data_IF_490239291480
#
_entry.id   IF_490239291480
#
_cell.length_a   1.000
_cell.length_b   1.000
_cell.length_c   1.000
_cell.angle_alpha   90.00
_cell.angle_beta   90.00
_cell.angle_gamma   90.00
#
_symmetry.space_group_name_H-M   'P 1'
#
loop_
_entity.id
_entity.type
_entity.pdbx_description
1 polymer ?
#
# COMPACT_ATOMS: atom_id res chain seq x y z
N UNK A 1 -40.54 28.75 -13.28
CA UNK A 1 -39.93 27.81 -13.11
C UNK A 1 -38.79 26.99 -13.68
N UNK A 2 -37.89 28.13 -15.03
CA UNK A 2 -36.61 27.77 -15.39
C UNK A 2 -35.23 28.31 -14.44
N UNK A 3 -35.79 28.87 -13.01
CA UNK A 3 -34.63 28.58 -12.32
C UNK A 3 -33.89 27.52 -11.55
N UNK A 4 -35.23 26.37 -11.09
CA UNK A 4 -34.91 25.13 -10.71
C UNK A 4 -34.10 24.31 -11.55
N UNK A 5 -33.83 24.56 -12.52
CA UNK A 5 -33.03 23.57 -13.68
C UNK A 5 -31.74 23.61 -13.11
N UNK A 6 -31.08 24.78 -12.90
CA UNK A 6 -29.96 25.32 -12.88
C UNK A 6 -29.01 24.59 -11.23
N UNK A 7 -30.29 24.38 -10.32
CA UNK A 7 -30.18 23.92 -9.23
C UNK A 7 -29.48 22.85 -8.95
N UNK A 8 -30.10 21.47 -9.68
CA UNK A 8 -30.52 20.14 -9.72
C UNK A 8 -28.73 19.89 -10.89
N UNK A 9 -28.47 21.14 -11.79
CA UNK A 9 -26.86 20.82 -12.13
C UNK A 9 -25.86 21.02 -11.84
N UNK A 10 -25.98 21.75 -10.65
CA UNK A 10 -24.70 22.13 -9.71
C UNK A 10 -24.79 20.87 -8.78
N UNK A 11 -25.94 20.53 -8.09
CA UNK A 11 -25.54 19.39 -7.48
C UNK A 11 -25.02 18.11 -7.55
N UNK A 12 -25.09 17.78 -9.26
CA UNK A 12 -24.61 16.37 -9.73
C UNK A 12 -22.73 16.61 -10.31
N UNK A 13 -22.22 17.67 -9.65
CA UNK A 13 -21.01 17.56 -9.69
C UNK A 13 -20.17 17.28 -8.83
N UNK A 14 -20.78 17.11 -7.75
CA UNK A 14 -20.41 17.04 -6.73
C UNK A 14 -19.98 15.47 -6.05
N UNK A 15 -20.38 14.57 -6.96
CA UNK A 15 -20.00 12.78 -6.61
C UNK A 15 -18.91 12.44 -7.15
N UNK A 16 -17.61 12.95 -6.77
CA UNK A 16 -16.08 12.72 -7.36
C UNK A 16 -15.88 11.77 -6.49
N UNK A 17 -16.10 10.71 -5.91
CA UNK A 17 -15.21 9.73 -4.56
C UNK A 17 -14.42 9.38 -4.97
N UNK A 18 -13.18 9.97 -4.69
CA UNK A 18 -11.87 9.73 -4.09
C UNK A 18 -11.63 8.38 -4.20
N UNK A 19 -11.62 7.52 -4.72
CA UNK A 19 -11.74 6.08 -4.35
C UNK A 19 -9.52 5.93 -4.47
N UNK A 20 -9.03 5.78 -3.14
CA UNK A 20 -7.82 5.28 -3.37
C UNK A 20 -7.48 4.31 -4.71
N UNK A 21 -6.79 4.48 -5.49
CA UNK A 21 -6.27 3.14 -6.33
C UNK A 21 -5.05 2.62 -5.96
N UNK A 22 -5.56 1.06 -5.66
CA UNK A 22 -5.04 0.29 -4.75
C UNK A 22 -3.53 -0.17 -5.99
N UNK A 23 -3.23 0.22 -7.00
CA UNK A 23 -2.03 0.06 -7.88
C UNK A 23 -1.02 1.05 -7.30
N UNK A 24 -1.50 2.18 -6.56
CA UNK A 24 -0.68 3.30 -5.66
C UNK A 24 0.35 2.60 -4.83
N UNK A 25 0.53 1.72 -4.53
CA UNK A 25 1.53 0.81 -3.73
C UNK A 25 2.60 0.26 -4.25
N UNK A 26 1.85 0.17 -5.57
CA UNK A 26 3.53 -0.32 -6.85
C UNK A 26 4.80 -0.12 -7.00
N UNK A 27 4.96 0.85 -5.84
CA UNK A 27 6.15 1.97 -5.99
C UNK A 27 7.60 1.14 -5.61
N UNK A 28 8.27 1.45 -4.95
CA UNK A 28 9.29 1.27 -4.05
C UNK A 28 8.99 2.36 -2.93
N UNK A 29 9.06 1.93 -1.58
CA UNK A 29 8.98 2.52 -0.48
C UNK A 29 9.86 2.61 0.84
N UNK A 30 10.57 3.39 1.38
CA UNK A 30 11.21 3.47 2.34
C UNK A 30 10.39 3.23 3.56
N UNK A 31 10.31 2.09 4.09
CA UNK A 31 10.01 1.41 5.34
C UNK A 31 10.78 1.98 6.73
N UNK A 32 10.28 1.69 7.97
CA UNK A 32 11.03 1.55 9.18
C UNK A 32 11.82 3.22 9.38
N UNK A 33 11.00 4.43 9.31
CA UNK A 33 12.27 5.08 8.91
C UNK A 33 13.49 5.10 8.30
N UNK A 34 13.41 4.80 7.17
CA UNK A 34 14.35 4.66 5.79
C UNK A 34 14.99 3.75 6.28
N UNK A 35 14.95 2.83 7.61
CA UNK A 35 16.02 1.71 7.39
C UNK A 35 15.86 0.47 6.42
N UNK A 36 14.80 0.53 5.82
CA UNK A 36 14.63 -0.32 4.32
C UNK A 36 13.90 -0.27 3.26
N UNK A 37 13.97 -0.45 2.07
CA UNK A 37 13.94 -0.36 0.98
C UNK A 37 12.59 -1.43 0.13
N UNK A 38 11.31 -1.50 0.08
CA UNK A 38 10.53 -2.65 -0.51
C UNK A 38 10.11 -2.04 -1.29
N UNK A 39 10.07 -2.91 -2.75
CA UNK A 39 8.88 -3.00 -4.02
C UNK A 39 8.05 -3.87 -3.53
N UNK A 40 6.58 -2.79 -3.77
CA UNK A 40 5.57 -3.79 -4.20
C UNK A 40 5.34 -4.51 -5.21
N UNK A 41 4.25 -5.28 -5.41
CA UNK A 41 3.90 -6.15 -6.78
C UNK A 41 3.04 -7.08 -6.80
N UNK A 42 2.17 -6.77 -7.97
CA UNK A 42 0.99 -8.19 -7.77
C UNK A 42 0.90 -9.38 -8.54
N UNK A 43 0.58 -10.14 -7.66
CA UNK A 43 0.79 -11.61 -8.27
C UNK A 43 -0.76 -12.13 -7.91
N UNK A 44 -1.39 -12.76 -9.21
CA UNK A 44 -2.49 -13.76 -8.73
C UNK A 44 -3.67 -12.54 -8.10
N UNK A 45 -3.94 -11.48 -8.42
CA UNK A 45 -4.75 -10.43 -7.64
C UNK A 45 -4.59 -10.30 -6.27
N UNK A 46 -3.33 -10.65 -5.34
CA UNK A 46 -2.79 -10.03 -4.32
C UNK A 46 -1.22 -9.48 -4.47
N UNK A 47 -1.23 -8.72 -3.37
CA UNK A 47 0.39 -7.23 -3.39
C UNK A 47 0.79 -8.29 -2.36
N UNK A 48 2.23 -7.96 -3.08
CA UNK A 48 3.08 -8.79 -2.21
C UNK A 48 4.30 -7.78 -2.09
N UNK A 49 5.64 -7.67 -1.79
CA UNK A 49 6.44 -7.06 -1.88
C UNK A 49 7.72 -7.59 -1.37
N UNK A 50 9.12 -7.31 -1.99
CA UNK A 50 10.15 -7.80 -2.16
C UNK A 50 11.11 -6.41 -1.30
N UNK A 51 12.51 -6.81 -0.28
CA UNK A 51 12.81 -6.44 0.52
C UNK A 51 14.37 -5.80 -1.03
N UNK A 52 14.50 -4.77 -1.20
CA UNK A 52 14.90 -4.34 -2.42
C UNK A 52 17.27 -4.10 -1.66
N UNK A 53 16.79 -3.05 -0.15
CA UNK A 53 17.68 -2.87 0.95
C UNK A 53 17.18 -2.92 2.24
N UNK A 54 18.34 -2.95 3.12
CA UNK A 54 18.25 -2.31 4.57
C UNK A 54 19.81 -1.93 5.04
N UNK A 55 19.27 -1.07 5.81
CA UNK A 55 20.41 -0.41 6.46
C UNK A 55 21.45 -1.83 7.11
N UNK A 56 21.12 -2.63 7.70
CA UNK A 56 21.49 -3.75 8.49
C UNK A 56 22.48 -4.68 7.70
N UNK A 57 21.75 -5.07 6.62
CA UNK A 57 22.81 -5.94 5.67
C UNK A 57 22.24 -5.47 4.23
N UNK A 58 22.71 -4.11 3.46
CA UNK A 58 22.61 -3.88 2.33
C UNK A 58 21.84 -4.44 1.58
N UNK A 59 22.46 -4.25 0.36
CA UNK A 59 21.41 -4.91 -0.72
C UNK A 59 21.13 -6.11 -1.30
N UNK A 60 19.60 -6.08 -1.38
CA UNK A 60 19.16 -7.81 -1.46
C UNK A 60 18.65 -8.41 -2.83
N UNK A 61 18.96 -7.05 -3.93
CA UNK A 61 18.86 -7.13 -5.52
C UNK A 61 17.15 -7.97 -5.33
N UNK A 62 16.24 -7.36 -4.83
CA UNK A 62 14.94 -7.76 -4.54
C UNK A 62 15.00 -9.46 -5.09
N UNK A 63 15.79 -10.24 -3.96
CA UNK A 63 15.43 -11.54 -3.63
C UNK A 63 15.03 -11.92 -2.62
N UNK A 64 14.50 -10.97 -1.79
CA UNK A 64 14.28 -11.68 -0.12
C UNK A 64 12.87 -10.96 -0.46
N UNK A 65 11.90 -12.16 -0.24
CA UNK A 65 10.44 -11.64 0.02
C UNK A 65 10.20 -11.34 1.27
N UNK A 66 9.53 -10.21 1.65
CA UNK A 66 9.33 -9.67 3.07
C UNK A 66 7.53 -9.54 3.27
N UNK A 67 7.08 -9.05 2.43
CA UNK A 67 5.55 -9.04 2.51
C UNK A 67 5.15 -10.35 1.74
N UNK A 68 4.13 -10.93 1.83
CA UNK A 68 2.94 -11.83 1.26
C UNK A 68 1.61 -11.91 1.41
N UNK A 69 0.48 -11.76 0.15
CA UNK A 69 -0.46 -11.93 0.44
C UNK A 69 -1.52 -10.43 1.12
N UNK A 70 -1.03 -9.89 0.88
CA UNK A 70 -1.60 -8.44 1.34
C UNK A 70 -3.13 -8.59 0.45
N UNK A 71 -4.39 -8.43 1.17
CA UNK A 71 -5.33 -7.67 0.52
C UNK A 71 -6.16 -6.70 0.64
N UNK A 72 -6.32 -5.48 -0.46
CA UNK A 72 -6.78 -4.85 -0.41
C UNK A 72 -8.19 -4.44 0.05
N UNK A 73 -8.72 -4.13 1.17
CA UNK A 73 -10.26 -4.04 1.01
C UNK A 73 -10.76 -2.62 2.21
N UNK A 74 -11.57 -1.85 1.93
CA UNK A 74 -11.68 -0.75 2.43
C UNK A 74 -10.54 0.28 2.51
N UNK A 75 -9.96 0.55 1.53
CA UNK A 75 -8.62 1.85 1.94
C UNK A 75 -7.56 1.25 2.79
N UNK A 76 -7.65 -0.32 3.16
CA UNK A 76 -6.72 -0.75 3.69
C UNK A 76 -5.95 -2.34 3.08
N UNK A 77 -4.57 -2.18 2.94
CA UNK A 77 -4.22 -3.35 2.97
C UNK A 77 -3.64 -4.37 4.13
N UNK A 78 -4.71 -5.18 3.97
CA UNK A 78 -4.54 -6.15 5.27
C UNK A 78 -3.99 -7.58 4.73
N UNK A 79 -3.89 -8.82 6.18
CA UNK A 79 -3.99 -10.09 5.84
C UNK A 79 -2.64 -10.61 5.59
N UNK A 80 -1.63 -9.24 5.16
CA UNK A 80 -0.42 -9.51 4.70
C UNK A 80 1.03 -10.34 6.01
N UNK A 81 1.22 -11.56 5.43
CA UNK A 81 2.13 -12.21 6.21
C UNK A 81 3.72 -11.55 6.02
N UNK A 82 4.39 -10.58 6.91
CA UNK A 82 5.66 -10.35 6.77
C UNK A 82 6.85 -11.01 7.35
N UNK A 83 7.67 -12.23 6.31
CA UNK A 83 8.41 -13.08 7.10
C UNK A 83 9.54 -12.35 7.32
N UNK A 84 9.81 -12.60 9.09
CA UNK A 84 11.10 -11.89 9.40
C UNK A 84 11.97 -12.81 9.17
N UNK A 85 13.16 -12.60 7.97
CA UNK A 85 13.99 -13.68 7.77
C UNK A 85 15.22 -14.12 8.20
N UNK A 86 15.18 -12.88 10.14
CA UNK A 86 16.27 -13.80 11.01
C UNK A 86 15.82 -14.75 11.68
N UNK A 87 14.34 -14.89 12.08
CA UNK A 87 13.87 -15.15 12.96
C UNK A 87 12.80 -16.09 12.52
N UNK A 88 12.40 -16.35 11.18
CA UNK A 88 11.62 -17.53 10.39
C UNK A 88 10.44 -17.00 11.33
N UNK A 89 9.82 -16.13 11.65
CA UNK A 89 8.44 -15.58 12.30
C UNK A 89 7.57 -14.78 11.22
N UNK A 90 6.09 -14.87 11.45
CA UNK A 90 5.05 -14.56 10.25
C UNK A 90 4.95 -13.58 11.49
N UNK A 91 4.70 -12.33 10.74
CA UNK A 91 4.44 -11.15 11.47
C UNK A 91 2.55 -10.63 10.64
N UNK A 92 1.87 -10.55 11.38
CA UNK A 92 0.57 -9.83 10.58
C UNK A 92 0.32 -8.31 10.38
N UNK A 93 0.52 -8.04 9.20
CA UNK A 93 1.10 -6.59 8.66
C UNK A 93 -0.34 -6.02 8.02
N UNK A 94 -0.60 -4.81 8.75
CA UNK A 94 -1.38 -3.61 8.24
C UNK A 94 -0.83 -2.69 7.57
N UNK A 95 -1.52 -2.53 6.37
CA UNK A 95 -0.63 -1.07 5.18
C UNK A 95 -1.87 -0.05 5.28
N UNK A 96 -1.46 0.92 5.57
CA UNK A 96 -2.80 1.89 5.45
C UNK A 96 -1.71 3.31 4.47
N UNK A 97 -2.10 3.91 3.15
CA UNK A 97 -2.03 5.27 2.95
C UNK A 97 -2.27 6.45 3.56
N UNK A 98 -1.19 6.86 4.40
CA UNK A 98 -1.16 8.12 5.21
C UNK A 98 -1.57 9.45 3.76
N UNK A 99 -0.63 9.27 2.75
CA UNK A 99 -0.77 10.31 1.64
C UNK A 99 0.11 10.24 0.92
N UNK A 100 0.32 10.50 -0.48
CA UNK A 100 0.83 10.21 -1.29
C UNK A 100 2.50 9.67 -1.61
N UNK A 101 2.90 10.35 -0.36
CA UNK A 101 4.46 9.77 -0.24
C UNK A 101 4.92 8.94 0.83
N UNK A 102 3.57 8.81 2.11
CA UNK A 102 4.34 7.93 3.29
C UNK A 102 2.61 6.49 3.43
N UNK A 103 3.04 5.81 3.99
CA UNK A 103 2.71 4.66 4.04
C UNK A 103 2.82 4.04 6.11
N UNK A 104 1.96 4.48 6.14
CA UNK A 104 1.45 3.44 7.66
C UNK A 104 1.35 1.81 7.49
N UNK A 105 3.10 1.45 7.93
CA UNK A 105 2.52 -0.23 8.28
C UNK A 105 2.96 -0.44 9.63
N UNK A 106 1.90 -1.72 10.01
CA UNK A 106 1.76 -2.25 11.37
C UNK A 106 2.01 -3.37 11.12
N UNK A 107 3.17 -3.90 11.84
CA UNK A 107 3.70 -4.96 12.09
C UNK A 107 3.36 -5.71 13.49
#
# INVERSE_FOLDING_TARGET
MKKFIGLIIFLLIASFSYANDPATILDEWFMEKGNSLVKFYVKDGKYFAKMIWSKKEGNFNGQKDVVLDLVFEKDEWKKGKMLDPHHNKIFYCKIKMKNQNELDVRC
#
